data_IF_925989715709
#
_entry.id   IF_925989715709
#
_cell.length_a   1.000
_cell.length_b   1.000
_cell.length_c   1.000
_cell.angle_alpha   90.00
_cell.angle_beta   90.00
_cell.angle_gamma   90.00
#
_symmetry.space_group_name_H-M   'P 1'
#
loop_
_entity.id
_entity.type
_entity.pdbx_description
1 polymer ?
#
# COMPACT_ATOMS: atom_id res chain seq x y z
N UNK A 1 19.21 -54.49 -68.05
CA UNK A 1 20.12 -53.79 -66.98
C UNK A 1 19.37 -52.72 -66.69
N UNK A 2 18.61 -52.41 -65.07
CA UNK A 2 17.99 -50.84 -64.73
C UNK A 2 18.56 -50.61 -63.55
N UNK A 3 19.29 -49.65 -63.92
CA UNK A 3 19.92 -49.07 -62.49
C UNK A 3 18.68 -48.20 -61.93
N UNK A 4 18.50 -49.08 -60.45
CA UNK A 4 17.38 -48.26 -59.44
C UNK A 4 18.50 -47.22 -58.41
N UNK A 5 18.07 -45.75 -58.61
CA UNK A 5 18.90 -44.77 -57.87
C UNK A 5 17.63 -44.60 -56.57
N UNK A 6 18.02 -45.53 -55.58
CA UNK A 6 17.59 -44.86 -54.26
C UNK A 6 17.83 -43.09 -53.59
N UNK A 7 16.62 -42.36 -53.72
CA UNK A 7 16.96 -41.17 -53.17
C UNK A 7 16.92 -41.30 -51.47
N UNK A 8 17.63 -41.55 -50.65
CA UNK A 8 17.64 -41.08 -49.20
C UNK A 8 17.10 -39.71 -49.15
N UNK A 9 16.09 -39.52 -48.94
CA UNK A 9 15.64 -38.27 -48.04
C UNK A 9 15.59 -38.34 -46.76
N UNK A 10 16.46 -37.55 -46.51
CA UNK A 10 16.77 -37.29 -45.14
C UNK A 10 16.09 -35.85 -44.72
N UNK A 11 14.91 -36.16 -43.66
CA UNK A 11 13.96 -35.16 -43.18
C UNK A 11 14.89 -34.69 -41.73
N UNK A 12 15.56 -33.37 -41.92
CA UNK A 12 16.36 -32.50 -41.18
C UNK A 12 14.88 -32.23 -40.30
N UNK A 13 14.46 -32.85 -38.82
CA UNK A 13 13.46 -32.56 -38.11
C UNK A 13 14.33 -31.30 -37.32
N UNK A 14 14.37 -29.98 -37.59
CA UNK A 14 14.09 -28.98 -37.09
C UNK A 14 13.55 -29.03 -35.99
N UNK A 15 14.17 -29.49 -34.36
CA UNK A 15 13.49 -29.03 -33.44
C UNK A 15 13.88 -27.64 -32.75
N UNK A 16 13.15 -26.52 -33.07
CA UNK A 16 12.65 -25.76 -32.73
C UNK A 16 12.07 -25.67 -31.01
N UNK A 17 13.30 -25.50 -30.62
CA UNK A 17 13.20 -25.10 -28.80
C UNK A 17 12.56 -23.95 -28.81
N UNK A 18 11.32 -23.80 -28.10
CA UNK A 18 10.54 -22.42 -27.75
C UNK A 18 11.20 -22.24 -26.58
N UNK A 19 12.18 -21.50 -26.07
CA UNK A 19 12.58 -20.45 -25.27
C UNK A 19 11.70 -19.72 -24.93
N UNK A 20 10.55 -20.74 -23.82
CA UNK A 20 9.32 -19.22 -23.34
C UNK A 20 10.16 -18.37 -22.35
N UNK A 21 10.11 -17.23 -22.83
CA UNK A 21 10.69 -16.37 -22.11
C UNK A 21 9.13 -16.31 -21.02
N UNK A 22 9.53 -16.53 -20.09
CA UNK A 22 8.78 -16.33 -19.09
C UNK A 22 8.42 -14.69 -18.72
N UNK A 23 7.85 -13.81 -19.49
CA UNK A 23 7.66 -12.65 -18.98
C UNK A 23 7.23 -12.20 -17.44
N UNK A 24 7.87 -12.45 -16.76
CA UNK A 24 7.26 -11.82 -15.38
C UNK A 24 6.69 -10.71 -15.56
N UNK A 25 5.31 -11.53 -15.89
CA UNK A 25 4.53 -9.97 -15.55
C UNK A 25 4.93 -9.87 -14.17
N UNK A 26 5.56 -8.52 -13.88
CA UNK A 26 5.45 -7.82 -12.77
C UNK A 26 3.89 -7.90 -12.28
N UNK A 27 3.15 -8.63 -11.53
CA UNK A 27 1.96 -8.77 -10.76
C UNK A 27 1.90 -6.62 -10.46
N UNK A 28 0.98 -6.24 -10.85
CA UNK A 28 0.87 -4.71 -10.50
C UNK A 28 0.68 -5.36 -8.61
N UNK A 29 1.32 -4.62 -7.84
CA UNK A 29 2.14 -4.64 -7.08
C UNK A 29 1.07 -4.46 -6.33
N UNK A 30 0.46 -5.82 -4.81
CA UNK A 30 -0.85 -5.98 -4.16
C UNK A 30 -1.26 -4.58 -3.60
N UNK A 31 -2.02 -4.05 -4.37
CA UNK A 31 -2.78 -2.65 -3.51
C UNK A 31 -3.23 -3.03 -2.57
N UNK A 32 -3.38 -2.40 -1.31
CA UNK A 32 -4.14 -1.94 -0.10
C UNK A 32 -5.53 -1.79 -0.48
N UNK A 33 -6.47 -2.66 -0.68
CA UNK A 33 -8.05 -2.24 -0.67
C UNK A 33 -8.61 -1.17 0.37
N UNK A 34 -9.03 0.49 0.03
CA UNK A 34 -9.49 1.02 1.04
C UNK A 34 -11.20 0.93 0.48
N UNK A 35 -11.98 1.02 1.93
CA UNK A 35 -13.40 1.61 1.84
C UNK A 35 -13.65 2.63 2.84
N UNK A 36 -13.99 3.90 2.19
CA UNK A 36 -14.59 4.64 3.33
C UNK A 36 -15.74 3.98 4.18
N UNK A 37 -15.56 3.80 5.37
CA UNK A 37 -16.85 3.30 6.54
C UNK A 37 -17.58 5.11 6.56
N UNK A 38 -16.95 5.86 6.89
CA UNK A 38 -18.20 6.87 7.42
C UNK A 38 -17.54 8.01 6.93
N UNK A 39 -18.13 9.54 7.02
CA UNK A 39 -17.69 10.61 7.21
C UNK A 39 -18.65 11.77 7.65
N UNK A 40 -18.55 12.28 8.00
CA UNK A 40 -18.67 14.24 9.19
C UNK A 40 -17.93 15.44 9.01
N UNK A 41 -18.40 16.27 9.26
CA UNK A 41 -17.75 17.51 9.37
C UNK A 41 -18.11 17.96 10.73
N UNK A 42 -17.27 18.26 11.34
CA UNK A 42 -16.81 19.18 12.55
C UNK A 42 -16.68 21.11 11.96
N UNK A 43 -18.00 21.86 12.31
CA UNK A 43 -17.96 22.65 11.72
C UNK A 43 -17.36 23.69 12.56
N UNK A 44 -17.97 23.50 13.85
CA UNK A 44 -16.93 24.61 14.31
C UNK A 44 -15.29 24.14 14.91
N UNK A 45 -14.71 25.32 15.55
CA UNK A 45 -13.37 25.32 16.15
C UNK A 45 -13.74 24.53 16.96
N UNK A 46 -12.16 23.71 17.71
CA UNK A 46 -12.48 23.16 19.17
C UNK A 46 -10.91 23.15 19.30
N UNK A 47 -11.18 23.23 21.01
CA UNK A 47 -9.82 22.96 21.78
C UNK A 47 -9.70 21.89 22.64
N UNK A 48 -9.29 21.15 22.79
CA UNK A 48 -9.45 20.20 24.24
C UNK A 48 -7.92 20.13 25.18
N UNK A 49 -8.05 20.23 25.96
CA UNK A 49 -5.91 19.69 26.90
C UNK A 49 -6.83 19.18 28.00
N UNK A 50 -6.23 17.99 27.70
CA UNK A 50 -6.93 16.67 28.85
C UNK A 50 -4.91 16.36 29.79
N UNK A 51 -4.31 16.66 30.37
CA UNK A 51 -3.22 16.48 30.67
C UNK A 51 -1.84 16.94 29.73
N UNK A 52 -1.64 15.36 29.15
CA UNK A 52 -0.64 15.54 27.71
C UNK A 52 -1.26 15.53 26.27
N UNK A 53 -2.64 15.31 26.87
CA UNK A 53 -3.70 15.43 25.29
C UNK A 53 -3.65 16.39 24.98
N UNK A 54 -3.60 17.00 23.52
CA UNK A 54 -4.08 18.20 23.23
C UNK A 54 -4.73 18.02 21.95
N UNK A 55 -5.92 18.12 21.92
CA UNK A 55 -6.63 18.00 20.43
C UNK A 55 -6.94 19.58 19.88
N UNK A 56 -6.52 19.95 18.69
CA UNK A 56 -7.48 21.55 18.42
C UNK A 56 -7.71 21.52 16.94
N UNK A 57 -8.76 21.87 16.39
CA UNK A 57 -8.48 22.71 15.28
C UNK A 57 -9.05 24.29 15.05
N UNK A 58 -8.29 24.92 14.49
CA UNK A 58 -8.53 26.25 14.19
C UNK A 58 -9.79 26.74 13.09
N UNK A 59 -10.11 25.39 12.35
CA UNK A 59 -11.48 25.63 11.55
C UNK A 59 -12.19 24.34 11.53
N UNK A 60 -13.41 24.18 10.27
CA UNK A 60 -13.83 23.12 10.42
C UNK A 60 -12.86 21.57 9.52
N UNK A 61 -13.49 20.77 10.13
CA UNK A 61 -12.64 19.79 9.51
C UNK A 61 -13.44 18.65 9.31
N UNK A 62 -13.41 17.33 8.14
CA UNK A 62 -14.03 16.66 7.82
C UNK A 62 -13.22 15.42 8.75
N UNK A 63 -13.89 14.51 9.18
CA UNK A 63 -13.47 13.03 10.04
C UNK A 63 -13.53 12.38 8.95
N UNK A 64 -12.75 11.61 8.63
CA UNK A 64 -12.82 10.40 7.52
C UNK A 64 -12.50 8.65 8.11
N UNK A 65 -13.22 7.80 8.15
CA UNK A 65 -13.34 7.00 8.81
C UNK A 65 -12.89 5.78 7.80
N UNK A 66 -11.92 5.25 7.52
CA UNK A 66 -11.41 4.47 6.60
C UNK A 66 -11.24 2.81 6.89
N UNK A 67 -11.77 1.91 6.46
CA UNK A 67 -11.10 0.22 6.54
C UNK A 67 -10.27 0.05 5.39
N UNK A 68 -9.14 -0.41 5.88
CA UNK A 68 -7.99 -0.44 4.65
C UNK A 68 -7.93 -2.13 4.76
N UNK A 69 -8.25 -2.96 3.89
CA UNK A 69 -7.03 -3.77 3.90
C UNK A 69 -5.94 -3.82 3.14
N UNK A 70 -4.79 -5.06 3.34
CA UNK A 70 -3.37 -5.22 2.85
C UNK A 70 -3.45 -6.76 2.94
N UNK A 71 -3.37 -7.37 1.41
CA UNK A 71 -3.15 -9.02 1.47
C UNK A 71 -2.26 -8.59 1.37
N UNK A 72 -1.71 -10.10 1.37
CA UNK A 72 0.03 -10.59 1.31
C UNK A 72 0.59 -9.98 0.58
N UNK A 73 1.53 -9.76 1.03
CA UNK A 73 2.78 -8.78 0.64
C UNK A 73 2.28 -7.32 -0.04
N UNK A 74 1.34 -6.96 0.45
CA UNK A 74 1.06 -5.40 -0.34
C UNK A 74 1.39 -4.88 0.47
N UNK A 75 1.32 -3.09 -0.46
CA UNK A 75 2.17 -2.24 -0.17
C UNK A 75 1.22 -0.90 -0.18
N UNK A 76 0.78 0.37 0.72
CA UNK A 76 0.12 1.56 0.48
C UNK A 76 1.34 2.22 -0.46
N UNK A 77 2.44 1.90 -0.80
CA UNK A 77 3.56 2.99 -1.70
C UNK A 77 3.70 3.62 0.07
N UNK A 78 5.20 4.41 -0.92
CA UNK A 78 5.47 5.71 -0.64
C UNK A 78 4.26 7.01 -0.74
N UNK A 79 4.11 7.62 -0.09
CA UNK A 79 2.53 8.53 0.49
C UNK A 79 2.77 9.39 1.75
N UNK A 80 1.84 9.70 1.49
CA UNK A 80 1.57 11.44 2.58
C UNK A 80 -0.09 11.45 2.74
N UNK A 81 -0.64 12.10 3.72
CA UNK A 81 -1.98 12.22 3.79
C UNK A 81 -2.29 14.19 3.79
N UNK A 82 -3.62 14.70 3.21
CA UNK A 82 -3.98 15.57 3.28
C UNK A 82 -3.75 16.33 5.06
N UNK A 83 -3.75 15.78 6.20
CA UNK A 83 -3.52 16.24 7.46
C UNK A 83 -3.68 14.53 8.09
N UNK A 84 -3.45 14.95 9.63
CA UNK A 84 -3.02 13.73 10.45
C UNK A 84 -4.35 12.53 10.51
N UNK A 85 -3.66 11.48 10.54
CA UNK A 85 -4.27 9.99 10.11
C UNK A 85 -3.76 9.83 11.65
N UNK A 86 -4.67 8.52 12.55
CA UNK A 86 -4.83 7.69 13.36
C UNK A 86 -5.17 6.27 12.92
N UNK A 87 -3.92 5.39 13.10
CA UNK A 87 -4.13 3.87 12.48
C UNK A 87 -4.03 3.02 13.69
N UNK A 88 -5.48 2.07 13.46
CA UNK A 88 -5.50 1.14 14.56
C UNK A 88 -5.42 -0.08 13.24
N UNK A 89 -4.50 -1.13 13.75
CA UNK A 89 -4.16 -2.56 12.97
C UNK A 89 -5.35 -3.70 14.38
N UNK A 90 -6.29 -3.57 13.32
CA UNK A 90 -7.38 -4.83 13.34
C UNK A 90 -6.65 -6.17 13.38
N UNK A 91 -6.29 -6.33 12.58
CA UNK A 91 -6.05 -8.00 12.11
C UNK A 91 -4.30 -8.36 11.40
N UNK A 92 -3.63 -8.77 11.84
CA UNK A 92 -2.61 -9.36 10.97
C UNK A 92 -1.20 -8.46 11.49
N UNK A 93 -0.43 -8.28 11.03
CA UNK A 93 1.14 -7.38 11.27
C UNK A 93 1.15 -6.46 9.96
N UNK A 94 1.69 -5.25 10.33
CA UNK A 94 2.18 -3.96 9.43
C UNK A 94 3.35 -3.42 9.88
N UNK A 95 4.24 -3.09 8.60
CA UNK A 95 5.69 -2.59 8.86
C UNK A 95 5.34 -0.65 8.14
N UNK A 96 5.78 0.11 9.00
CA UNK A 96 5.80 1.25 8.41
C UNK A 96 7.23 1.67 8.58
N UNK A 97 7.70 2.45 7.43
CA UNK A 97 9.12 3.17 7.76
C UNK A 97 8.42 4.68 7.33
N UNK A 98 9.55 5.38 8.36
CA UNK A 98 9.13 6.90 8.01
C UNK A 98 10.40 7.19 6.62
N UNK A 99 10.16 8.88 6.16
CA UNK A 99 11.30 9.51 5.48
C UNK A 99 12.68 9.19 5.83
N UNK A 100 12.78 8.83 7.48
CA UNK A 100 14.25 8.82 7.69
C UNK A 100 14.62 7.26 7.68
N UNK A 101 13.65 6.84 7.36
CA UNK A 101 14.13 4.87 6.86
C UNK A 101 14.46 4.18 8.15
N UNK A 102 13.46 4.50 9.42
CA UNK A 102 13.23 4.18 10.29
C UNK A 102 11.93 3.01 10.36
N UNK A 103 12.06 1.26 10.42
CA UNK A 103 11.13 0.74 10.16
C UNK A 103 11.14 0.62 11.86
N UNK A 104 9.00 0.44 11.84
CA UNK A 104 8.30 0.55 12.77
C UNK A 104 7.36 -0.85 12.51
N UNK A 105 7.02 -1.75 13.69
CA UNK A 105 6.11 -2.77 13.62
C UNK A 105 4.90 -2.44 14.32
N UNK A 106 3.76 -3.13 13.85
CA UNK A 106 2.49 -2.83 14.13
C UNK A 106 1.55 -4.31 14.60
N UNK A 107 1.21 -4.85 15.75
CA UNK A 107 0.26 -6.33 15.27
C UNK A 107 -0.92 -5.27 16.05
N UNK A 108 -1.90 -6.26 15.62
CA UNK A 108 -3.59 -6.20 16.01
C UNK A 108 -3.80 -5.63 17.46
N UNK A 109 -4.34 -4.88 17.67
CA UNK A 109 -4.72 -4.16 19.05
C UNK A 109 -3.33 -2.83 18.93
N UNK A 110 -2.75 -2.46 17.90
CA UNK A 110 -1.67 -1.54 18.37
C UNK A 110 -1.94 -0.62 17.28
N UNK A 111 -1.44 0.57 16.96
CA UNK A 111 -1.70 2.02 16.88
C UNK A 111 -0.58 2.48 16.34
N UNK A 112 -0.62 3.49 15.20
CA UNK A 112 0.45 4.31 15.10
C UNK A 112 -0.54 5.61 14.32
N UNK A 113 0.79 6.60 14.00
CA UNK A 113 0.30 7.71 13.58
C UNK A 113 1.20 7.96 12.55
N UNK A 114 0.26 9.03 11.66
CA UNK A 114 0.68 9.19 10.51
C UNK A 114 0.41 10.87 10.34
N UNK A 115 1.54 11.67 10.20
CA UNK A 115 1.47 12.85 10.59
C UNK A 115 1.05 13.82 9.35
N UNK A 116 0.89 13.66 8.14
CA UNK A 116 -0.05 14.75 7.31
C UNK A 116 1.01 14.48 6.02
N UNK A 117 1.10 15.72 5.55
CA UNK A 117 1.49 16.60 4.18
C UNK A 117 3.01 16.67 4.54
N UNK A 118 3.61 16.41 5.25
CA UNK A 118 5.39 17.14 5.06
C UNK A 118 5.78 15.40 5.83
N UNK A 119 5.25 14.53 5.65
CA UNK A 119 5.70 13.62 6.06
C UNK A 119 5.82 12.21 4.87
N UNK A 120 6.42 11.92 4.63
CA UNK A 120 6.57 10.66 3.49
C UNK A 120 6.51 9.51 4.41
N UNK A 121 5.52 8.12 4.23
CA UNK A 121 6.20 6.80 4.56
C UNK A 121 5.36 5.92 3.88
N UNK A 122 6.06 4.40 4.51
CA UNK A 122 5.50 3.40 3.49
C UNK A 122 4.83 2.28 4.96
N UNK A 123 3.74 1.99 4.27
CA UNK A 123 2.94 0.96 4.94
C UNK A 123 2.93 -0.14 4.45
N UNK A 124 2.73 -1.71 4.99
CA UNK A 124 3.36 -2.60 4.16
C UNK A 124 2.93 -3.91 4.84
N UNK A 125 2.40 -5.02 4.36
CA UNK A 125 2.63 -5.94 4.73
C UNK A 125 3.43 -7.32 4.36
N UNK A 126 4.26 -7.26 5.24
CA UNK A 126 5.75 -8.06 4.63
C UNK A 126 4.98 -9.70 4.88
N UNK A 127 4.19 -10.15 5.54
CA UNK A 127 3.69 -11.42 5.24
C UNK A 127 3.36 -11.91 3.82
N UNK A 128 4.34 -12.90 3.32
CA UNK A 128 3.91 -13.68 2.48
C UNK A 128 2.45 -14.55 2.04
N UNK A 129 1.54 -14.70 3.21
CA UNK A 129 0.42 -15.64 3.56
C UNK A 129 -0.74 -15.10 4.11
N UNK A 130 -0.52 -14.11 5.37
CA UNK A 130 -1.50 -13.60 6.06
C UNK A 130 -1.62 -12.13 5.67
N UNK A 131 -3.02 -11.63 5.52
CA UNK A 131 -3.51 -10.77 5.46
C UNK A 131 -3.50 -9.84 6.60
N UNK A 132 -3.45 -8.72 6.53
CA UNK A 132 -3.79 -7.39 7.43
C UNK A 132 -4.76 -6.96 7.27
N UNK A 133 -5.22 -6.03 7.94
CA UNK A 133 -6.21 -5.05 7.81
C UNK A 133 -6.11 -3.84 9.25
N UNK A 134 -6.58 -2.75 8.83
CA UNK A 134 -6.68 -1.47 9.49
C UNK A 134 -7.93 -0.81 9.39
N UNK A 135 -8.11 0.35 10.72
CA UNK A 135 -8.96 1.21 10.67
C UNK A 135 -8.24 3.20 10.96
N UNK A 136 -8.46 3.29 10.25
CA UNK A 136 -7.63 4.68 9.91
C UNK A 136 -8.97 5.83 9.78
N UNK A 137 -8.45 6.67 10.93
CA UNK A 137 -9.11 7.92 10.66
C UNK A 137 -8.44 9.19 10.73
N UNK A 138 -8.91 9.48 9.89
CA UNK A 138 -8.28 11.06 8.55
C UNK A 138 -8.95 12.30 9.78
N UNK A 139 -8.18 13.18 9.85
CA UNK A 139 -8.53 14.67 10.05
C UNK A 139 -8.36 15.24 9.04
N UNK A 140 -9.04 16.06 7.88
CA UNK A 140 -8.96 16.65 6.58
C UNK A 140 -9.39 17.99 6.91
N UNK A 141 -9.09 18.58 5.76
CA UNK A 141 -9.92 20.07 5.50
C UNK A 141 -11.38 20.06 4.41
N UNK A 142 -12.07 20.32 5.03
CA UNK A 142 -13.51 19.90 4.43
C UNK A 142 -13.45 19.97 3.21
N UNK A 143 -14.18 18.11 2.40
CA UNK A 143 -14.31 18.33 0.93
C UNK A 143 -13.30 17.76 0.49
N UNK A 144 -12.30 17.33 1.09
CA UNK A 144 -11.25 16.73 0.60
C UNK A 144 -11.49 15.16 -0.06
N UNK A 145 -11.79 15.50 -1.40
CA UNK A 145 -11.25 13.61 -2.05
C UNK A 145 -10.19 12.65 -1.97
N UNK A 146 -9.15 13.59 -2.28
CA UNK A 146 -7.59 12.69 -2.49
C UNK A 146 -7.23 12.62 -0.95
N UNK A 147 -7.72 11.46 -0.11
CA UNK A 147 -7.41 11.09 1.15
C UNK A 147 -5.20 10.66 1.22
N UNK A 148 -4.85 10.40 0.04
CA UNK A 148 -3.58 10.03 0.34
C UNK A 148 -2.90 10.47 -1.58
N UNK A 149 -1.65 10.91 -1.31
CA UNK A 149 -1.08 11.61 -2.68
C UNK A 149 0.43 10.42 -2.38
N UNK A 150 0.54 10.06 -3.64
CA UNK A 150 1.96 8.84 -4.00
C UNK A 150 3.22 10.21 -3.60
N UNK A 151 4.31 9.63 -3.14
CA UNK A 151 5.56 10.40 -2.86
C UNK A 151 6.59 9.55 -4.00
N UNK A 152 7.68 9.48 -3.69
CA UNK A 152 9.22 9.54 -3.93
C UNK A 152 9.63 8.23 -3.58
N UNK A 153 10.35 7.65 -3.68
CA UNK A 153 10.30 5.90 -3.47
C UNK A 153 11.83 6.39 -2.63
N UNK A 154 11.93 6.30 -1.41
CA UNK A 154 12.66 6.43 -0.23
C UNK A 154 13.36 5.16 0.75
N UNK A 155 14.23 5.58 0.42
CA UNK A 155 15.33 4.35 1.68
C UNK A 155 15.37 2.85 0.80
N UNK A 156 15.47 2.99 -0.73
CA UNK A 156 15.86 2.02 -1.88
C UNK A 156 14.76 0.63 -1.12
N UNK A 157 13.67 0.78 -0.49
CA UNK A 157 12.57 0.01 -0.27
C UNK A 157 11.89 -0.01 -1.52
N UNK A 158 11.78 -1.60 -1.93
CA UNK A 158 10.68 -1.63 -2.86
C UNK A 158 9.28 -2.02 -2.17
N UNK A 159 8.18 -1.47 -2.94
CA UNK A 159 6.78 -1.43 -2.27
C UNK A 159 6.09 -2.60 -2.62
#
# INVERSE_FOLDING_TARGET
MRRSWLFALLAFVASFALVGTVLANHLPTNHNITTIVARGTIADTFKYNLGDIKVQSKGPVDVVVVDVSFPALASAGWHNHPGPVFVVVKTGTLSVWTASCVKSTYTTGQSFFEPGPESSLLVKNESATVPATVSATFIVPPGTTALRTGTAHLCGIEE
#
